data_IF_277198768377
#
_entry.id   IF_277198768377
#
_cell.length_a   1.000
_cell.length_b   1.000
_cell.length_c   1.000
_cell.angle_alpha   90.00
_cell.angle_beta   90.00
_cell.angle_gamma   90.00
#
_symmetry.space_group_name_H-M   'P 1'
#
loop_
_entity.id
_entity.type
_entity.pdbx_description
1 polymer ?
#
# COMPACT_ATOMS: atom_id res chain seq x y z
N UNK A 1 -7.41 25.10 4.32
CA UNK A 1 -6.54 24.43 4.42
C UNK A 1 -5.86 23.60 5.47
N UNK A 2 -5.92 23.80 6.83
CA UNK A 2 -5.07 22.92 7.58
C UNK A 2 -5.72 21.59 8.11
N UNK A 3 -7.21 21.75 8.25
CA UNK A 3 -8.49 20.44 8.44
C UNK A 3 -8.46 19.68 7.26
N UNK A 4 -8.55 19.88 5.47
CA UNK A 4 -8.13 19.33 5.17
C UNK A 4 -7.01 18.47 4.99
N UNK A 5 -5.55 19.23 4.98
CA UNK A 5 -4.41 18.65 5.49
C UNK A 5 -4.68 17.30 6.50
N UNK A 6 -5.07 17.92 7.37
CA UNK A 6 -4.82 16.87 8.62
C UNK A 6 -5.89 15.63 7.97
N UNK A 7 -7.01 15.70 7.59
CA UNK A 7 -7.87 14.84 7.06
C UNK A 7 -7.63 14.10 5.90
N UNK A 8 -6.40 14.94 4.75
CA UNK A 8 -6.02 13.64 3.90
C UNK A 8 -4.85 12.98 4.31
N UNK A 9 -3.84 13.81 4.90
CA UNK A 9 -2.89 12.48 5.93
C UNK A 9 -3.44 11.42 6.82
N UNK A 10 -3.88 11.91 7.15
CA UNK A 10 -4.79 11.48 8.33
C UNK A 10 -5.64 9.93 7.55
N UNK A 11 -6.10 10.26 6.54
CA UNK A 11 -6.69 9.29 5.76
C UNK A 11 -5.55 8.44 4.68
N UNK A 12 -4.47 9.05 4.13
CA UNK A 12 -3.84 8.42 3.41
C UNK A 12 -2.89 7.28 4.55
N UNK A 13 -2.45 7.64 6.28
CA UNK A 13 -1.86 6.61 7.19
C UNK A 13 -2.92 5.55 7.06
N UNK A 14 -3.98 5.97 7.20
CA UNK A 14 -5.03 4.81 7.61
C UNK A 14 -5.29 4.29 6.34
N UNK A 15 -5.21 4.42 5.12
CA UNK A 15 -5.59 3.65 3.65
C UNK A 15 -4.06 2.69 3.56
N UNK A 16 -2.98 3.23 3.92
CA UNK A 16 -1.88 2.45 3.88
C UNK A 16 -1.65 1.30 4.70
N UNK A 17 -2.78 1.24 6.04
CA UNK A 17 -2.24 0.64 7.06
C UNK A 17 -3.74 -0.55 6.87
N UNK A 18 -4.84 -0.08 5.87
CA UNK A 18 -6.08 -0.99 5.64
C UNK A 18 -5.44 -1.99 4.49
N UNK A 19 -4.57 -1.62 3.70
CA UNK A 19 -4.28 -2.22 2.17
C UNK A 19 -3.13 -3.41 3.07
N UNK A 20 -2.03 -2.95 3.48
CA UNK A 20 -1.39 -3.50 4.16
C UNK A 20 -2.14 -4.84 4.66
N UNK A 21 -2.92 -4.61 5.31
CA UNK A 21 -3.74 -5.56 6.37
C UNK A 21 -4.52 -6.78 5.44
N UNK A 22 -5.30 -6.17 3.94
CA UNK A 22 -6.11 -6.67 3.07
C UNK A 22 -5.46 -7.45 2.38
N UNK A 23 -4.10 -7.48 1.82
CA UNK A 23 -3.35 -7.21 1.24
C UNK A 23 -2.54 -8.62 2.06
N UNK A 24 -2.33 -8.94 3.56
CA UNK A 24 -1.76 -9.93 4.15
C UNK A 24 -2.85 -10.71 4.52
N UNK A 25 -4.48 -10.09 5.20
CA UNK A 25 -5.17 -11.63 4.49
C UNK A 25 -5.64 -12.25 3.60
N UNK A 26 -6.00 -11.56 2.71
CA UNK A 26 -6.18 -12.51 1.30
C UNK A 26 -5.13 -13.68 1.43
N UNK A 27 -3.89 -13.65 1.50
CA UNK A 27 -2.62 -14.91 1.06
C UNK A 27 -3.20 -15.99 2.75
N UNK A 28 -3.16 -15.42 3.60
CA UNK A 28 -4.01 -16.32 4.63
C UNK A 28 -5.24 -16.76 5.01
N UNK A 29 -5.72 -16.28 4.16
CA UNK A 29 -7.37 -16.97 3.47
C UNK A 29 -7.48 -17.99 3.01
N UNK A 30 -6.35 -18.51 2.05
CA UNK A 30 -5.86 -19.35 1.59
C UNK A 30 -5.42 -20.79 2.47
N UNK A 31 -4.83 -20.41 3.04
CA UNK A 31 -4.12 -21.12 4.20
C UNK A 31 -5.29 -21.59 5.17
N UNK A 32 -6.00 -21.05 5.47
CA UNK A 32 -7.52 -20.84 6.44
C UNK A 32 -8.21 -22.42 5.48
N UNK A 33 -8.35 -21.75 4.67
CA UNK A 33 -9.67 -22.66 3.49
C UNK A 33 -8.78 -24.03 3.15
N UNK A 34 -7.76 -24.41 2.77
CA UNK A 34 -7.33 -25.21 3.24
C UNK A 34 -6.79 -26.20 3.91
N UNK A 35 -6.99 -25.48 4.56
CA UNK A 35 -6.42 -26.43 6.19
C UNK A 35 -7.13 -27.13 6.73
N UNK A 36 -8.93 -25.89 6.56
CA UNK A 36 -10.18 -26.87 7.04
C UNK A 36 -11.22 -26.54 6.11
N UNK A 37 -11.13 -27.15 5.02
CA UNK A 37 -12.33 -26.71 3.72
C UNK A 37 -13.42 -27.77 4.30
N UNK A 38 -14.30 -27.29 3.83
CA UNK A 38 -15.95 -27.61 3.69
C UNK A 38 -16.42 -29.09 3.31
N UNK A 39 -17.08 -29.66 3.25
CA UNK A 39 -17.06 -30.90 2.14
C UNK A 39 -17.67 -30.65 0.99
N UNK A 40 -18.45 -29.35 0.45
CA UNK A 40 -18.46 -29.19 -0.84
C UNK A 40 -17.26 -28.44 -1.76
N UNK A 41 -16.65 -27.94 -0.97
CA UNK A 41 -15.09 -27.29 -1.26
C UNK A 41 -14.05 -28.33 -1.82
N UNK A 42 -14.46 -29.44 -0.55
CA UNK A 42 -13.08 -30.36 -1.23
C UNK A 42 -13.40 -31.09 -1.85
N UNK A 43 -14.82 -31.58 -2.64
CA UNK A 43 -15.43 -32.25 -3.43
C UNK A 43 -15.16 -31.26 -4.43
N UNK A 44 -14.90 -29.95 -4.78
CA UNK A 44 -14.71 -29.23 -5.88
C UNK A 44 -13.69 -28.91 -6.04
N UNK A 45 -12.69 -29.68 -4.70
CA UNK A 45 -11.25 -29.16 -5.78
C UNK A 45 -10.46 -30.62 -5.44
N UNK A 46 -11.36 -31.66 -5.37
CA UNK A 46 -10.91 -32.95 -5.71
C UNK A 46 -9.99 -33.24 -6.87
N UNK A 47 -10.73 -33.24 -8.23
CA UNK A 47 -10.16 -33.10 -9.38
C UNK A 47 -8.97 -32.55 -9.77
N UNK A 48 -8.58 -31.38 -9.14
CA UNK A 48 -7.19 -30.66 -9.12
C UNK A 48 -6.04 -31.18 -8.04
N UNK A 49 -6.62 -31.69 -6.80
CA UNK A 49 -5.87 -31.70 -5.51
C UNK A 49 -5.88 -30.58 -5.29
N UNK A 50 -4.68 -30.76 -3.88
CA UNK A 50 -4.56 -29.88 -2.61
C UNK A 50 -3.55 -28.54 -3.52
N UNK A 51 -2.77 -29.38 -3.79
CA UNK A 51 -1.33 -28.39 -4.12
C UNK A 51 -1.82 -27.57 -5.39
N UNK A 52 -2.57 -28.43 -6.37
CA UNK A 52 -2.53 -27.24 -7.66
C UNK A 52 -4.13 -26.50 -7.30
N UNK A 53 -4.83 -26.55 -6.62
CA UNK A 53 -5.86 -25.70 -5.94
C UNK A 53 -5.28 -24.21 -5.19
N UNK A 54 -4.20 -24.84 -4.42
CA UNK A 54 -3.10 -23.90 -3.67
C UNK A 54 -2.54 -23.03 -4.59
N UNK A 55 -2.37 -23.03 -5.89
CA UNK A 55 -1.48 -22.20 -6.80
C UNK A 55 -2.69 -21.71 -7.50
N UNK A 56 -3.63 -22.22 -7.74
CA UNK A 56 -4.91 -21.08 -8.59
C UNK A 56 -5.42 -20.27 -7.42
N UNK A 57 -5.60 -20.54 -6.03
CA UNK A 57 -5.87 -19.88 -5.37
C UNK A 57 -5.21 -18.47 -4.83
N UNK A 58 -3.79 -18.91 -4.77
CA UNK A 58 -2.75 -18.24 -4.53
C UNK A 58 -2.81 -16.73 -6.02
N UNK A 59 -2.56 -17.41 -7.47
CA UNK A 59 -2.91 -16.58 -8.36
C UNK A 59 -4.26 -15.86 -8.24
N UNK A 60 -5.08 -15.90 -8.03
CA UNK A 60 -6.37 -15.39 -7.65
C UNK A 60 -6.32 -13.99 -7.14
N UNK A 61 -5.84 -14.29 -5.16
CA UNK A 61 -5.04 -13.46 -4.13
C UNK A 61 -4.45 -12.42 -5.21
N UNK A 62 -3.56 -13.54 -5.88
CA UNK A 62 -2.33 -12.28 -6.61
C UNK A 62 -3.16 -11.28 -6.98
N UNK A 63 -4.18 -11.36 -8.15
CA UNK A 63 -5.04 -10.57 -8.82
C UNK A 63 -5.56 -9.89 -8.29
N UNK A 64 -6.22 -10.08 -7.30
CA UNK A 64 -6.85 -9.05 -6.44
C UNK A 64 -5.81 -7.97 -5.63
N UNK A 65 -5.05 -8.43 -4.77
CA UNK A 65 -4.14 -7.59 -4.22
C UNK A 65 -3.38 -6.91 -5.90
N UNK A 66 -3.31 -7.41 -6.61
CA UNK A 66 -2.83 -6.21 -7.97
C UNK A 66 -3.62 -4.90 -8.14
N UNK A 67 -4.85 -5.44 -7.92
CA UNK A 67 -5.68 -4.37 -8.13
C UNK A 67 -6.30 -3.07 -6.87
N UNK A 68 -5.80 -4.03 -5.94
CA UNK A 68 -5.81 -2.98 -4.85
C UNK A 68 -4.74 -2.48 -5.00
N UNK A 69 -3.52 -2.69 -5.00
CA UNK A 69 -2.43 -1.91 -4.69
C UNK A 69 -2.37 -1.23 -5.76
N UNK A 70 -2.84 -0.86 -7.57
CA UNK A 70 -2.98 -0.07 -8.17
C UNK A 70 -4.27 1.02 -7.68
N UNK A 71 -5.63 0.62 -7.84
CA UNK A 71 -6.43 1.36 -6.98
C UNK A 71 -5.78 2.53 -5.63
N UNK A 72 -5.03 1.65 -5.26
CA UNK A 72 -4.86 2.43 -4.17
C UNK A 72 -3.44 3.27 -4.61
N UNK A 73 -2.37 3.11 -5.25
CA UNK A 73 -1.23 3.82 -5.93
C UNK A 73 -1.82 5.41 -6.24
N UNK A 74 -2.94 5.20 -7.12
CA UNK A 74 -3.88 6.19 -7.92
C UNK A 74 -4.44 6.87 -6.53
N UNK A 75 -4.90 6.57 -5.23
CA UNK A 75 -5.84 7.33 -4.17
C UNK A 75 -4.67 8.08 -3.82
N UNK A 76 -2.90 7.59 -3.42
CA UNK A 76 -2.08 8.00 -2.87
C UNK A 76 -2.13 9.18 -4.32
N UNK A 77 -1.86 8.88 -5.10
CA UNK A 77 -1.33 10.12 -6.03
C UNK A 77 -2.43 11.50 -6.14
N UNK A 78 -3.67 10.76 -5.60
CA UNK A 78 -5.00 12.29 -5.49
C UNK A 78 -4.68 13.14 -3.98
N UNK A 79 -4.35 11.82 -3.02
CA UNK A 79 -4.40 12.36 -1.85
C UNK A 79 -2.88 13.06 -1.37
N UNK A 80 -1.92 13.08 -2.63
CA UNK A 80 -0.45 13.92 -2.81
C UNK A 80 -0.71 15.03 -2.93
N UNK A 81 -1.40 15.22 -4.15
CA UNK A 81 -1.62 16.47 -4.74
C UNK A 81 -2.56 17.38 -3.40
N UNK A 82 -3.57 16.82 -3.56
CA UNK A 82 -4.63 17.44 -2.37
C UNK A 82 -3.45 17.75 -1.10
N UNK A 83 -2.62 16.77 -0.42
CA UNK A 83 -1.54 17.41 0.62
C UNK A 83 -0.68 18.61 0.12
N UNK A 84 -0.26 18.77 -0.99
CA UNK A 84 0.56 19.51 -1.14
C UNK A 84 -0.20 21.04 -1.39
N UNK A 85 -1.36 20.99 -2.33
CA UNK A 85 -2.36 21.94 -2.59
C UNK A 85 -2.40 22.35 -1.25
N UNK A 86 -3.11 21.59 -0.10
CA UNK A 86 -3.41 22.02 1.23
C UNK A 86 -2.63 22.58 1.78
N UNK A 87 -0.52 22.45 1.69
CA UNK A 87 -0.20 23.44 2.26
C UNK A 87 0.30 24.28 2.18
N UNK A 88 0.47 24.87 0.62
CA UNK A 88 0.85 25.78 0.09
C UNK A 88 -0.31 26.91 0.55
N UNK A 89 -1.88 26.58 0.47
CA UNK A 89 -2.67 26.90 0.98
C UNK A 89 -2.62 27.53 2.78
N UNK A 90 -1.71 27.24 3.30
CA UNK A 90 -1.77 27.67 5.03
C UNK A 90 -1.10 29.13 5.38
N UNK A 91 -1.23 29.51 6.34
CA UNK A 91 -1.05 30.90 6.56
C UNK A 91 -0.01 31.26 7.82
N UNK A 92 0.52 31.81 7.79
CA UNK A 92 1.57 32.05 7.57
C UNK A 92 1.87 30.74 6.53
N UNK A 93 2.45 30.55 5.49
CA UNK A 93 3.52 29.48 4.69
C UNK A 93 4.59 28.79 5.51
N UNK A 94 3.95 27.47 5.31
CA UNK A 94 4.81 26.42 5.90
C UNK A 94 6.37 26.51 5.33
N UNK A 95 7.37 26.97 4.78
CA UNK A 95 7.96 26.23 3.88
C UNK A 95 8.40 25.28 3.69
N UNK A 96 8.66 24.33 4.77
CA UNK A 96 9.42 23.04 5.42
C UNK A 96 8.28 21.92 4.76
N UNK A 97 6.89 22.84 5.24
CA UNK A 97 5.77 21.70 5.12
C UNK A 97 5.68 21.38 3.93
N UNK A 98 5.11 22.33 2.89
CA UNK A 98 5.39 22.40 1.33
C UNK A 98 6.94 21.35 1.03
N UNK A 99 7.61 21.84 1.12
CA UNK A 99 9.03 20.80 0.85
C UNK A 99 8.78 19.12 1.40
N UNK A 100 7.81 18.89 1.77
CA UNK A 100 8.01 17.78 2.76
C UNK A 100 6.97 17.32 1.64
N UNK A 101 5.55 18.01 1.73
CA UNK A 101 4.49 17.62 0.63
C UNK A 101 5.33 17.05 -0.59
N UNK A 102 6.16 18.50 -1.58
CA UNK A 102 6.20 17.99 -2.77
C UNK A 102 6.90 16.83 -2.64
N UNK A 103 8.27 16.68 -1.85
CA UNK A 103 8.78 15.20 -1.39
C UNK A 103 8.19 13.97 -2.01
N UNK A 104 7.01 13.91 -1.04
CA UNK A 104 6.46 13.01 -0.98
C UNK A 104 5.79 12.68 -2.66
N UNK A 105 5.09 13.95 -3.25
CA UNK A 105 4.16 13.75 -4.24
C UNK A 105 5.31 12.66 -5.32
N UNK A 106 6.67 13.40 -5.15
CA UNK A 106 7.88 12.78 -6.09
C UNK A 106 8.02 11.23 -5.87
N UNK A 107 8.10 10.74 -4.31
CA UNK A 107 7.78 9.71 -3.81
C UNK A 107 6.60 8.94 -4.41
N UNK A 108 5.86 9.45 -4.86
CA UNK A 108 4.57 8.43 -4.98
C UNK A 108 4.38 8.07 -6.18
N UNK A 109 5.21 8.94 -7.32
CA UNK A 109 5.43 8.90 -8.39
C UNK A 109 6.24 7.98 -8.98
N UNK A 110 7.48 8.07 -8.33
CA UNK A 110 8.41 6.98 -8.02
C UNK A 110 7.68 5.47 -7.65
N UNK A 111 7.02 5.23 -6.54
CA UNK A 111 5.96 4.35 -6.61
C UNK A 111 5.22 3.68 -7.37
N UNK A 112 4.80 4.54 -8.16
CA UNK A 112 3.56 3.47 -9.35
C UNK A 112 4.17 3.36 -9.67
N UNK A 113 5.94 3.91 -10.20
CA UNK A 113 6.57 3.11 -11.32
C UNK A 113 7.24 1.49 -10.86
N UNK A 114 7.48 1.49 -9.77
CA UNK A 114 8.16 0.47 -9.20
C UNK A 114 6.86 -0.57 -9.09
N UNK A 115 5.75 -0.06 -8.87
CA UNK A 115 4.65 -0.65 -8.61
C UNK A 115 4.75 -1.56 -10.02
N UNK A 116 4.34 -0.94 -10.87
CA UNK A 116 4.08 -1.59 -12.36
C UNK A 116 5.22 -2.51 -12.54
N UNK A 117 6.64 -2.23 -12.27
CA UNK A 117 7.62 -3.21 -12.72
C UNK A 117 7.25 -4.34 -11.77
N UNK A 118 7.01 -4.11 -10.62
CA UNK A 118 6.75 -5.11 -9.51
C UNK A 118 5.61 -6.35 -10.17
N UNK A 119 4.58 -5.24 -10.42
CA UNK A 119 2.91 -6.12 -10.84
C UNK A 119 3.48 -7.13 -12.06
N UNK A 120 4.54 -7.00 -13.24
CA UNK A 120 4.93 -7.50 -14.28
C UNK A 120 5.77 -8.78 -13.94
N UNK A 121 6.70 -8.43 -13.07
CA UNK A 121 8.00 -9.43 -12.47
C UNK A 121 6.87 -10.27 -12.26
N UNK A 122 5.95 -10.11 -11.15
CA UNK A 122 4.86 -10.69 -10.11
C UNK A 122 4.41 -11.63 -10.99
N UNK A 123 3.83 -11.10 -12.16
CA UNK A 123 3.07 -12.50 -12.88
C UNK A 123 3.66 -13.15 -13.40
N UNK A 124 5.18 -13.06 -13.88
CA UNK A 124 5.97 -14.02 -14.56
C UNK A 124 6.52 -15.13 -13.48
N UNK A 125 6.10 -14.85 -11.94
CA UNK A 125 6.39 -16.31 -10.80
C UNK A 125 5.31 -16.35 -10.39
N UNK A 126 4.14 -16.34 -11.00
CA UNK A 126 2.86 -16.49 -10.17
C UNK A 126 2.93 -18.52 -10.00
N UNK A 127 3.51 -18.79 -11.51
CA UNK A 127 3.55 -20.32 -11.37
C UNK A 127 4.82 -21.05 -11.52
N UNK A 128 5.64 -20.41 -11.37
CA UNK A 128 6.88 -20.72 -10.79
C UNK A 128 7.03 -21.10 -9.63
N UNK A 129 7.57 -22.77 -8.78
CA UNK A 129 7.48 -22.91 -7.11
C UNK A 129 8.35 -22.08 -6.68
N UNK A 130 8.05 -21.84 -5.91
CA UNK A 130 8.91 -20.80 -4.98
C UNK A 130 9.84 -21.49 -4.37
N UNK A 131 10.54 -23.18 -4.36
CA UNK A 131 11.63 -23.42 -3.47
C UNK A 131 12.52 -23.06 -4.93
N UNK A 132 12.33 -22.87 -6.35
CA UNK A 132 13.96 -22.61 -7.04
C UNK A 132 14.00 -21.78 -6.80
N UNK A 133 15.44 -21.65 -7.32
CA UNK A 133 16.11 -20.09 -7.17
C UNK A 133 16.30 -19.81 -8.84
N UNK A 134 15.66 -18.91 -8.60
CA UNK A 134 15.79 -18.27 -10.40
C UNK A 134 16.31 -16.52 -10.22
N UNK A 135 16.93 -15.71 -11.15
CA UNK A 135 17.23 -14.67 -10.97
C UNK A 135 16.32 -13.88 -11.12
N UNK A 136 15.21 -13.98 -11.34
CA UNK A 136 13.71 -13.45 -11.77
C UNK A 136 13.20 -13.24 -10.06
N UNK A 137 12.79 -14.36 -9.19
CA UNK A 137 13.10 -14.73 -7.99
C UNK A 137 13.85 -13.64 -7.27
N UNK A 138 15.23 -13.43 -6.83
CA UNK A 138 15.82 -12.67 -6.67
C UNK A 138 15.89 -11.16 -7.03
N UNK A 139 15.29 -10.52 -8.22
CA UNK A 139 14.98 -9.39 -8.55
C UNK A 139 13.79 -8.72 -7.98
N UNK A 140 12.94 -9.89 -8.22
CA UNK A 140 11.65 -9.59 -7.57
C UNK A 140 11.68 -9.26 -5.75
N UNK A 141 12.44 -9.84 -5.36
CA UNK A 141 12.89 -9.71 -4.11
C UNK A 141 13.53 -8.39 -3.57
N UNK A 142 14.32 -7.82 -4.43
CA UNK A 142 14.86 -6.47 -4.25
C UNK A 142 14.36 -5.77 -4.58
N UNK A 143 13.44 -6.11 -5.59
CA UNK A 143 12.79 -4.34 -5.92
C UNK A 143 11.59 -4.49 -5.22
N UNK A 144 10.77 -5.53 -4.19
CA UNK A 144 10.14 -5.17 -3.27
C UNK A 144 10.62 -4.97 -2.09
N UNK A 145 11.82 -5.31 -1.71
CA UNK A 145 12.62 -4.70 -0.60
C UNK A 145 12.55 -2.71 -0.86
N UNK A 146 12.82 -2.56 -1.48
CA UNK A 146 13.04 -1.10 -2.22
C UNK A 146 11.71 -0.70 -2.38
N UNK A 147 11.38 -1.19 -2.58
CA UNK A 147 9.47 -0.58 -2.78
C UNK A 147 8.84 -0.33 -1.04
N UNK A 148 9.73 -1.53 -0.34
CA UNK A 148 8.47 -1.40 1.01
C UNK A 148 9.56 -0.43 1.44
N UNK A 149 11.11 -0.16 1.47
CA UNK A 149 11.06 1.23 2.34
C UNK A 149 11.13 2.23 1.86
N UNK A 150 11.17 2.34 0.46
CA UNK A 150 10.61 3.67 -0.14
C UNK A 150 8.89 4.07 0.73
N UNK A 151 8.08 3.33 0.66
CA UNK A 151 6.91 3.20 1.08
C UNK A 151 6.59 3.73 2.28
N UNK A 152 7.99 2.88 3.29
CA UNK A 152 7.78 3.18 4.94
C UNK A 152 8.55 4.84 5.34
N UNK A 153 9.39 5.01 4.39
CA UNK A 153 9.93 6.13 4.25
C UNK A 153 8.80 7.62 4.09
N UNK A 154 7.92 7.25 2.93
CA UNK A 154 6.52 7.83 2.74
C UNK A 154 5.76 8.50 4.00
N UNK A 155 5.52 6.73 4.36
CA UNK A 155 4.59 7.03 5.84
C UNK A 155 4.85 7.88 6.77
N UNK A 156 6.41 7.35 6.80
CA UNK A 156 7.19 8.37 8.29
C UNK A 156 7.06 10.24 7.91
N UNK A 157 6.89 10.42 6.81
CA UNK A 157 6.80 11.99 6.11
C UNK A 157 5.40 11.85 6.53
N UNK A 158 4.47 11.24 5.90
CA UNK A 158 3.12 11.39 6.21
C UNK A 158 2.77 11.80 7.82
N UNK A 159 3.31 10.98 8.56
CA UNK A 159 3.06 11.00 10.21
C UNK A 159 3.89 12.18 11.09
N UNK A 160 5.43 12.75 10.27
CA UNK A 160 5.99 13.70 10.53
C UNK A 160 5.09 15.15 10.25
N UNK A 161 4.56 15.25 9.04
CA UNK A 161 3.84 16.45 8.36
C UNK A 161 2.41 16.38 9.22
N UNK A 162 2.17 15.75 9.52
CA UNK A 162 0.05 15.45 10.32
C UNK A 162 1.13 15.54 12.30
N UNK A 163 1.52 15.07 12.71
CA UNK A 163 2.32 15.49 13.94
C UNK A 163 2.35 16.93 13.79
N UNK A 164 3.34 17.55 13.48
CA UNK A 164 3.64 19.03 12.90
C UNK A 164 2.49 19.86 12.82
N UNK A 165 1.59 19.22 11.76
CA UNK A 165 0.27 20.25 11.79
C UNK A 165 -0.82 19.98 12.87
N UNK A 166 -0.72 18.77 13.29
CA UNK A 166 -1.52 18.78 14.46
C UNK A 166 -1.11 20.13 15.61
N UNK A 167 0.23 19.97 15.57
CA UNK A 167 0.82 20.14 16.59
C UNK A 167 0.78 22.38 16.62
N UNK A 168 0.64 22.52 15.64
CA UNK A 168 0.62 24.02 15.65
C UNK A 168 -1.20 24.66 15.58
N UNK A 169 -2.26 23.94 16.15
CA UNK A 169 -3.45 23.77 16.85
C UNK A 169 -3.06 24.24 18.33
N UNK A 170 -3.23 25.65 18.83
CA UNK A 170 -3.00 25.75 20.29
C UNK A 170 -4.08 25.79 20.54
N UNK A 171 -3.89 25.75 21.70
CA UNK A 171 -5.22 25.64 22.90
C UNK A 171 -6.41 26.71 23.08
N UNK A 172 -7.38 26.03 22.31
CA UNK A 172 -8.82 26.67 22.18
C UNK A 172 -8.91 27.71 23.29
N UNK A 173 -8.74 28.71 23.38
CA UNK A 173 -9.08 29.48 24.51
C UNK A 173 -10.33 29.88 24.10
N UNK A 174 -11.35 29.05 25.15
CA UNK A 174 -12.61 29.57 25.36
C UNK A 174 -12.60 30.75 25.89
N UNK A 175 -12.82 32.02 25.57
CA UNK A 175 -12.79 32.59 25.94
C UNK A 175 -14.55 32.99 26.95
N UNK A 176 -14.13 32.50 28.43
CA UNK A 176 -15.44 33.00 29.35
C UNK A 176 -16.23 34.27 29.43
#
# INVERSE_FOLDING_TARGET
MRALLIIALGGWIMGSILIAFVATQNFRTIDRLLSDPTAEFSRAIAPIGHDEARVVLRYLVAELNRLYFSAWGFTQLALSATVVVASLGLRPLDRAGVTIAATTLVIVLVSLLLSQLLLSLGRSLDFIPRTMVTQELARFRTLHMVYTGIDLLKLALCIWLLSRTARQVGPVTIKR
#
